data_IF_091396744061
#
_entry.id   IF_091396744061
#
_cell.length_a   1.000
_cell.length_b   1.000
_cell.length_c   1.000
_cell.angle_alpha   90.00
_cell.angle_beta   90.00
_cell.angle_gamma   90.00
#
_symmetry.space_group_name_H-M   'P 1'
#
loop_
_entity.id
_entity.type
_entity.pdbx_description
1 polymer ?
#
# COMPACT_ATOMS: atom_id res chain seq x y z
N UNK A 1 2.51 63.02 -11.53
CA UNK A 1 3.70 62.91 -11.21
C UNK A 1 3.55 61.98 -10.08
N UNK A 2 2.32 61.84 -9.01
CA UNK A 2 2.47 60.73 -7.53
C UNK A 2 2.03 59.61 -8.20
N UNK A 3 1.14 59.53 -9.30
CA UNK A 3 0.73 58.24 -9.81
C UNK A 3 1.88 57.19 -10.53
N UNK A 4 2.68 58.25 -10.92
CA UNK A 4 4.00 57.25 -11.68
C UNK A 4 4.98 56.93 -10.64
N UNK A 5 4.59 57.44 -9.41
CA UNK A 5 5.47 57.14 -8.19
C UNK A 5 5.24 55.78 -7.94
N UNK A 6 3.92 55.92 -7.51
CA UNK A 6 2.96 54.51 -6.96
C UNK A 6 3.09 53.52 -7.41
N UNK A 7 2.88 53.59 -9.10
CA UNK A 7 3.04 52.77 -10.62
C UNK A 7 4.60 52.11 -10.21
N UNK A 8 5.32 52.67 -10.07
CA UNK A 8 7.11 52.51 -9.98
C UNK A 8 7.51 51.88 -8.88
N UNK A 9 6.81 51.68 -7.64
CA UNK A 9 7.18 50.89 -6.85
C UNK A 9 6.84 49.32 -7.22
N UNK A 10 7.61 48.39 -7.24
CA UNK A 10 7.52 46.55 -7.70
C UNK A 10 7.05 46.14 -5.79
N UNK A 11 6.72 47.11 -4.97
CA UNK A 11 6.79 46.32 -3.70
C UNK A 11 6.16 44.80 -3.20
N UNK A 12 4.85 45.02 -3.99
CA UNK A 12 4.24 43.69 -4.01
C UNK A 12 4.70 42.80 -5.11
N UNK A 13 5.45 43.10 -6.03
CA UNK A 13 5.25 41.89 -7.26
C UNK A 13 7.24 41.71 -7.00
N UNK A 14 7.98 42.55 -6.83
CA UNK A 14 9.34 42.75 -6.35
C UNK A 14 9.87 42.38 -4.74
N UNK A 15 8.92 41.91 -3.86
CA UNK A 15 9.58 41.94 -2.79
C UNK A 15 8.42 40.96 -1.99
N UNK A 16 7.15 41.38 -1.87
CA UNK A 16 6.59 40.38 -1.21
C UNK A 16 6.00 39.31 -1.52
N UNK A 17 5.70 38.95 -2.81
CA UNK A 17 5.99 37.39 -3.24
C UNK A 17 7.07 36.64 -2.95
N UNK A 18 7.64 37.15 -3.74
CA UNK A 18 9.62 35.78 -3.54
C UNK A 18 9.48 36.01 -1.61
N UNK A 19 9.34 37.09 -0.70
CA UNK A 19 9.59 36.55 0.30
C UNK A 19 8.36 36.02 1.15
N UNK A 20 7.60 35.70 0.87
CA UNK A 20 6.40 35.08 1.20
C UNK A 20 6.56 33.26 1.07
N UNK A 21 7.49 33.03 -0.24
CA UNK A 21 7.69 32.06 -1.01
C UNK A 21 8.76 31.34 0.06
N UNK A 22 10.16 32.42 -0.11
CA UNK A 22 11.22 31.70 1.03
C UNK A 22 11.00 31.69 2.24
N UNK A 23 10.08 32.32 3.03
CA UNK A 23 9.34 31.98 4.44
C UNK A 23 8.58 31.34 4.15
N UNK A 24 7.70 30.57 3.11
CA UNK A 24 6.77 29.41 3.09
C UNK A 24 7.43 28.15 3.10
N UNK A 25 8.39 28.38 2.00
CA UNK A 25 9.57 26.94 1.68
C UNK A 25 10.55 26.57 2.96
N UNK A 26 11.12 27.89 3.43
CA UNK A 26 12.01 27.52 4.79
C UNK A 26 10.94 27.45 6.25
N UNK A 27 9.87 27.54 6.58
CA UNK A 27 9.20 26.74 7.32
C UNK A 27 8.27 25.39 6.85
N UNK A 28 8.59 25.12 5.65
CA UNK A 28 8.62 23.67 5.01
C UNK A 28 9.51 22.77 5.22
N UNK A 29 10.95 23.46 5.20
CA UNK A 29 12.05 22.96 5.62
C UNK A 29 12.35 22.70 7.09
N UNK A 30 12.07 23.49 7.53
CA UNK A 30 11.99 22.95 9.14
C UNK A 30 11.08 22.06 9.69
N UNK A 31 9.78 21.83 8.74
CA UNK A 31 8.80 20.74 9.19
C UNK A 31 9.23 19.16 8.42
N UNK A 32 10.64 19.16 7.76
CA UNK A 32 10.58 18.02 6.69
C UNK A 32 10.06 18.15 5.79
N UNK A 33 9.88 19.08 4.82
CA UNK A 33 8.88 19.28 3.72
C UNK A 33 9.67 20.33 2.88
N UNK A 34 10.11 19.50 1.61
CA UNK A 34 11.15 20.65 0.97
C UNK A 34 10.14 20.23 -0.43
N UNK A 35 10.20 21.85 -0.63
CA UNK A 35 9.35 22.36 -1.66
C UNK A 35 9.68 22.39 -3.12
N UNK A 36 9.81 21.73 -4.42
CA UNK A 36 10.68 21.54 -5.23
C UNK A 36 10.58 23.37 -6.51
N UNK A 37 9.87 24.37 -6.40
CA UNK A 37 9.48 25.79 -6.82
C UNK A 37 8.29 26.28 -6.24
N UNK A 38 8.43 27.24 -6.63
CA UNK A 38 7.26 28.45 -5.90
C UNK A 38 5.76 27.43 -6.45
N UNK A 39 5.95 27.69 -7.92
CA UNK A 39 4.42 27.08 -9.01
C UNK A 39 3.95 25.77 -8.35
N UNK A 40 4.80 24.73 -7.43
CA UNK A 40 4.38 23.85 -6.66
C UNK A 40 3.44 24.14 -5.26
N UNK A 41 3.87 25.29 -4.76
CA UNK A 41 2.85 26.05 -3.77
C UNK A 41 1.51 26.76 -4.21
N UNK A 42 1.51 26.93 -5.43
CA UNK A 42 0.79 27.84 -5.99
C UNK A 42 -0.38 26.88 -6.49
N UNK A 43 0.23 25.49 -6.89
CA UNK A 43 -0.58 24.42 -7.49
C UNK A 43 -1.20 23.87 -6.04
N UNK A 44 -0.47 23.56 -5.23
CA UNK A 44 -1.00 22.58 -3.92
C UNK A 44 -2.16 23.74 -3.38
N UNK A 45 -2.30 25.02 -3.20
CA UNK A 45 -3.33 25.88 -2.62
C UNK A 45 -4.71 25.64 -3.32
N UNK A 46 -4.69 25.17 -4.44
CA UNK A 46 -5.32 24.87 -5.65
C UNK A 46 -6.05 23.50 -5.91
N UNK A 47 -5.34 22.48 -4.74
CA UNK A 47 -6.23 20.98 -5.17
C UNK A 47 -7.56 20.92 -3.82
N UNK A 48 -7.88 20.39 -4.84
CA UNK A 48 -9.31 19.64 -4.14
C UNK A 48 -9.23 18.13 -3.52
N UNK A 49 -8.74 17.36 -4.21
CA UNK A 49 -8.48 15.80 -4.77
C UNK A 49 -7.21 15.59 -4.39
N UNK A 50 -6.72 14.64 -3.22
CA UNK A 50 -5.39 14.33 -2.75
C UNK A 50 -5.78 12.57 -3.20
N UNK A 51 -5.22 12.00 -4.23
CA UNK A 51 -5.33 10.34 -4.63
C UNK A 51 -3.97 10.31 -3.42
N UNK A 52 -3.73 8.64 -2.61
CA UNK A 52 -2.82 8.48 -1.51
C UNK A 52 -3.02 7.24 -2.11
N UNK A 53 -1.13 6.74 -2.63
CA UNK A 53 -1.08 5.09 -2.39
C UNK A 53 -1.43 4.75 -0.58
N UNK A 54 -1.59 3.17 -0.65
CA UNK A 54 -1.17 3.05 0.55
C UNK A 54 -0.35 2.52 1.38
N UNK A 55 0.89 1.51 0.42
CA UNK A 55 1.58 1.15 0.85
C UNK A 55 3.01 1.91 1.18
N UNK A 56 3.42 2.12 2.08
CA UNK A 56 4.52 3.05 2.28
C UNK A 56 4.32 4.66 2.72
N UNK A 57 2.91 5.03 2.22
CA UNK A 57 2.43 6.57 2.24
C UNK A 57 1.63 6.72 3.38
N UNK A 58 0.24 5.81 3.61
CA UNK A 58 -0.38 5.51 4.88
C UNK A 58 0.01 4.46 5.62
N UNK A 59 0.91 3.39 5.46
CA UNK A 59 1.28 2.52 5.96
C UNK A 59 2.64 2.78 6.20
N UNK A 60 3.39 1.79 6.84
CA UNK A 60 4.62 2.18 7.40
C UNK A 60 5.42 1.59 6.17
N UNK A 61 5.04 1.10 5.15
CA UNK A 61 5.44 -0.15 4.22
C UNK A 61 6.90 -1.11 4.26
N UNK A 62 6.25 -1.84 5.70
CA UNK A 62 6.60 -3.03 5.79
C UNK A 62 6.00 -3.84 6.51
N UNK A 63 5.81 -5.01 5.63
CA UNK A 63 4.27 -6.31 6.30
C UNK A 63 5.41 -6.87 7.18
N UNK A 64 4.37 -7.62 7.99
CA UNK A 64 4.77 -7.72 9.01
C UNK A 64 3.41 -9.42 9.01
N UNK A 65 4.60 -10.58 9.51
CA UNK A 65 3.68 -11.95 9.99
C UNK A 65 2.41 -11.66 11.21
N UNK A 66 1.64 -11.68 10.95
CA UNK A 66 0.57 -11.21 12.01
C UNK A 66 0.03 -12.57 12.96
N UNK A 67 -0.42 -13.51 12.04
CA UNK A 67 -0.96 -14.85 11.96
C UNK A 67 -0.52 -15.94 11.19
N UNK A 68 -0.57 -17.22 11.85
CA UNK A 68 -0.39 -18.66 10.72
C UNK A 68 -1.57 -19.40 11.77
N UNK A 69 -2.63 -19.64 11.17
CA UNK A 69 -3.60 -20.24 11.48
C UNK A 69 -4.16 -21.87 10.74
N UNK A 70 -3.15 -23.05 11.93
CA UNK A 70 -3.39 -24.16 11.01
C UNK A 70 -4.77 -24.94 11.00
N UNK A 71 -4.68 -25.81 9.87
CA UNK A 71 -5.68 -26.90 9.51
C UNK A 71 -5.08 -27.95 9.54
N UNK A 72 -6.48 -29.08 9.94
CA UNK A 72 -5.97 -30.25 8.92
C UNK A 72 -5.48 -31.18 9.94
N UNK A 73 -4.99 -30.72 11.33
CA UNK A 73 -3.85 -31.51 12.06
C UNK A 73 -2.72 -31.14 11.58
N UNK A 74 -2.20 -30.02 10.95
CA UNK A 74 -0.58 -29.22 10.74
C UNK A 74 -0.52 -28.85 11.88
N UNK A 75 0.77 -28.78 12.09
CA UNK A 75 1.15 -27.83 13.52
C UNK A 75 1.38 -26.39 12.67
N UNK A 76 1.50 -25.14 13.28
CA UNK A 76 1.39 -24.02 13.20
C UNK A 76 3.00 -23.83 12.84
N UNK A 77 3.93 -24.00 13.43
CA UNK A 77 5.56 -24.13 12.67
C UNK A 77 5.30 -25.13 11.66
N UNK A 78 5.18 -26.10 11.37
CA UNK A 78 4.92 -26.33 9.82
C UNK A 78 4.54 -26.09 9.07
N UNK A 79 3.52 -25.17 9.30
CA UNK A 79 2.85 -24.35 7.90
C UNK A 79 3.92 -23.04 7.91
N UNK A 80 4.07 -22.54 9.00
CA UNK A 80 4.80 -21.20 8.84
C UNK A 80 6.35 -21.76 7.63
N UNK A 81 7.01 -22.82 8.09
CA UNK A 81 8.17 -23.53 8.27
C UNK A 81 8.32 -23.50 6.39
N UNK A 82 7.06 -24.56 5.91
CA UNK A 82 7.32 -24.80 4.82
C UNK A 82 6.66 -23.95 3.93
N UNK A 83 5.82 -22.61 4.12
CA UNK A 83 5.19 -21.49 3.26
C UNK A 83 6.53 -20.54 3.14
N UNK A 84 7.49 -20.35 4.82
CA UNK A 84 8.46 -19.43 4.31
C UNK A 84 9.59 -20.02 4.07
N UNK A 85 9.83 -21.23 3.56
CA UNK A 85 10.79 -21.42 2.85
C UNK A 85 10.31 -21.52 1.20
N UNK A 86 9.46 -21.75 0.81
CA UNK A 86 8.84 -21.91 -0.19
C UNK A 86 8.81 -19.67 -0.58
N UNK A 87 8.63 -19.38 -0.05
CA UNK A 87 8.66 -17.68 -0.51
C UNK A 87 10.02 -16.83 -0.31
N UNK A 88 11.59 -17.95 0.61
CA UNK A 88 12.47 -17.52 0.02
C UNK A 88 12.56 -17.47 -1.32
N UNK A 89 12.24 -17.95 -2.16
CA UNK A 89 12.43 -17.61 -3.74
C UNK A 89 11.37 -16.58 -4.40
N UNK A 90 10.77 -16.13 -3.57
CA UNK A 90 9.73 -14.72 -4.39
C UNK A 90 10.24 -13.23 -3.67
N UNK A 91 10.32 -12.60 -4.83
CA UNK A 91 10.69 -11.17 -4.49
C UNK A 91 9.37 -10.09 -4.25
N UNK A 92 8.30 -10.91 -3.87
CA UNK A 92 7.32 -9.77 -3.11
C UNK A 92 7.32 -9.41 -1.99
N UNK A 93 7.11 -8.16 -1.39
CA UNK A 93 6.98 -7.50 -0.08
C UNK A 93 6.36 -8.51 0.90
N UNK A 94 5.39 -9.39 0.14
CA UNK A 94 4.29 -10.20 1.74
C UNK A 94 5.43 -11.55 1.82
N UNK A 95 6.65 -11.60 1.08
CA UNK A 95 7.41 -13.02 0.80
C UNK A 95 8.17 -12.78 1.80
N UNK A 96 8.80 -11.83 2.21
CA UNK A 96 9.63 -11.17 2.90
C UNK A 96 9.46 -11.02 4.44
N UNK A 97 7.94 -10.54 4.37
CA UNK A 97 6.94 -10.62 5.73
C UNK A 97 7.21 -12.28 6.56
N UNK A 98 6.49 -12.95 5.79
CA UNK A 98 6.72 -14.25 5.96
C UNK A 98 8.04 -14.85 6.34
N UNK A 99 9.36 -15.01 5.51
CA UNK A 99 10.68 -15.18 5.84
C UNK A 99 10.90 -13.99 7.33
N UNK A 100 10.86 -13.29 7.25
CA UNK A 100 11.52 -12.38 8.82
C UNK A 100 10.88 -13.29 10.13
N UNK A 101 9.02 -13.28 9.53
CA UNK A 101 8.43 -13.75 10.84
C UNK A 101 8.45 -14.96 10.74
N UNK A 102 9.38 -16.01 10.05
CA UNK A 102 9.66 -17.73 10.67
C UNK A 102 10.96 -17.74 11.46
N UNK A 103 11.93 -16.68 10.77
CA UNK A 103 13.11 -16.14 11.88
C UNK A 103 13.30 -15.82 12.95
N UNK A 104 11.95 -14.80 13.25
CA UNK A 104 12.37 -14.01 14.22
C UNK A 104 11.60 -14.91 15.75
N UNK A 105 11.13 -16.16 14.59
CA UNK A 105 10.32 -17.48 16.12
C UNK A 105 11.77 -18.68 16.10
N UNK A 106 13.00 -17.88 15.74
CA UNK A 106 13.75 -19.12 15.22
C UNK A 106 13.79 -20.77 14.62
N UNK A 107 12.68 -20.37 13.50
CA UNK A 107 12.82 -21.28 12.42
C UNK A 107 13.68 -21.38 11.73
N UNK A 108 14.36 -22.89 11.00
CA UNK A 108 14.92 -23.12 10.13
C UNK A 108 14.29 -23.41 8.93
N UNK A 109 14.76 -22.35 7.85
CA UNK A 109 13.89 -22.89 6.50
C UNK A 109 15.11 -23.79 5.54
N UNK A 110 14.27 -24.58 5.12
CA UNK A 110 14.96 -25.26 4.20
C UNK A 110 15.23 -24.91 2.98
N UNK A 111 16.01 -25.42 2.10
CA UNK A 111 15.69 -25.65 0.74
C UNK A 111 14.43 -25.33 0.43
N UNK A 112 13.94 -24.55 -0.83
CA UNK A 112 12.95 -25.23 -1.70
C UNK A 112 13.61 -25.44 -3.23
N UNK A 113 12.60 -26.14 -3.76
CA UNK A 113 12.89 -26.66 -5.76
C UNK A 113 11.84 -26.63 -6.19
N UNK A 114 11.74 -26.08 -7.66
CA UNK A 114 10.70 -26.21 -8.41
C UNK A 114 9.97 -25.17 -7.82
N UNK A 115 10.39 -23.91 -7.86
CA UNK A 115 9.77 -22.64 -7.31
C UNK A 115 8.72 -22.03 -8.64
N UNK A 116 7.49 -22.10 -8.83
CA UNK A 116 6.89 -21.71 -10.05
C UNK A 116 6.26 -20.26 -9.13
N UNK A 117 5.96 -19.43 -9.83
CA UNK A 117 4.67 -18.10 -9.67
C UNK A 117 4.09 -17.77 -10.42
N UNK A 118 2.84 -17.68 -10.19
CA UNK A 118 1.17 -18.02 -10.67
C UNK A 118 1.04 -16.42 -10.47
N UNK A 119 1.40 -15.42 -11.47
CA UNK A 119 0.81 -14.03 -11.68
C UNK A 119 -0.38 -13.88 -10.93
N UNK A 120 -0.69 -12.72 -9.62
CA UNK A 120 -1.97 -12.42 -9.11
C UNK A 120 -2.25 -13.42 -8.28
N UNK A 121 -2.10 -14.58 -8.39
CA UNK A 121 -2.58 -16.31 -7.47
C UNK A 121 -1.70 -16.51 -6.55
N UNK A 122 -0.43 -16.58 -6.36
CA UNK A 122 0.83 -17.16 -5.72
C UNK A 122 1.89 -17.61 -6.03
N UNK A 123 1.99 -18.77 -5.15
CA UNK A 123 3.56 -19.79 -5.38
C UNK A 123 3.07 -20.88 -5.32
N UNK A 124 4.02 -21.87 -6.03
CA UNK A 124 4.48 -23.26 -5.81
C UNK A 124 5.53 -23.54 -5.97
N UNK A 125 6.10 -25.17 -5.07
CA UNK A 125 7.20 -25.58 -5.28
C UNK A 125 7.23 -26.87 -4.18
N UNK A 126 8.45 -27.41 -4.47
CA UNK A 126 8.81 -28.40 -3.51
C UNK A 126 9.53 -27.96 -2.24
N UNK A 127 9.41 -28.47 -0.32
CA UNK A 127 9.67 -27.95 0.06
C UNK A 127 10.72 -29.09 1.22
N UNK A 128 11.68 -30.19 1.30
CA UNK A 128 11.97 -31.43 2.30
C UNK A 128 10.95 -32.52 1.31
N UNK A 129 11.03 -32.57 0.26
CA UNK A 129 9.83 -33.74 -0.61
C UNK A 129 8.62 -33.58 -0.67
N UNK A 130 8.07 -32.81 -0.10
CA UNK A 130 6.77 -32.02 -0.11
C UNK A 130 6.14 -30.74 -0.81
N UNK A 131 5.10 -30.87 -2.04
CA UNK A 131 4.88 -30.15 -2.55
C UNK A 131 3.91 -29.23 -2.00
N UNK A 132 3.53 -27.68 -2.03
CA UNK A 132 3.85 -26.38 -1.17
C UNK A 132 3.17 -25.71 -1.90
N UNK A 133 2.20 -25.04 -1.69
CA UNK A 133 1.43 -24.11 -2.40
C UNK A 133 1.07 -23.19 -1.57
N UNK A 134 1.09 -21.46 -1.65
CA UNK A 134 0.66 -20.61 -1.24
C UNK A 134 0.49 -19.22 -1.86
N UNK A 135 -1.26 -18.97 -1.45
CA UNK A 135 -1.58 -18.01 -2.45
C UNK A 135 -2.83 -17.94 -2.25
N UNK A 136 -3.97 -17.22 -3.41
CA UNK A 136 -5.26 -16.82 -2.80
C UNK A 136 -6.36 -18.02 -3.20
N UNK A 137 -7.53 -17.71 -2.75
CA UNK A 137 -8.72 -18.99 -3.23
C UNK A 137 -8.58 -19.13 -5.05
N UNK A 138 -8.27 -18.19 -5.76
CA UNK A 138 -8.45 -18.84 -7.04
C UNK A 138 -7.04 -19.99 -7.34
N UNK A 139 -5.61 -20.04 -6.35
CA UNK A 139 -5.05 -20.38 -6.78
C UNK A 139 -5.23 -22.05 -5.93
N UNK A 140 -5.62 -22.10 -4.74
CA UNK A 140 -6.37 -23.53 -4.59
C UNK A 140 -7.50 -23.88 -5.35
N UNK A 141 -7.70 -23.74 -5.99
CA UNK A 141 -9.22 -23.90 -7.10
C UNK A 141 -8.48 -24.54 -7.84
N UNK A 142 -7.73 -23.92 -8.89
CA UNK A 142 -6.88 -24.50 -9.89
C UNK A 142 -5.88 -25.33 -9.43
N UNK A 143 -5.59 -26.17 -8.48
CA UNK A 143 -4.94 -26.86 -7.39
C UNK A 143 -5.80 -27.95 -7.56
N UNK A 144 -7.14 -27.63 -7.69
CA UNK A 144 -8.50 -28.70 -6.36
C UNK A 144 -8.13 -28.71 -5.74
N UNK A 145 -7.69 -27.90 -4.57
CA UNK A 145 -8.38 -27.81 -3.23
C UNK A 145 -9.02 -26.64 -2.82
N UNK A 146 -10.07 -27.05 -2.03
CA UNK A 146 -11.33 -26.45 -1.74
C UNK A 146 -10.60 -25.36 -0.15
N UNK A 147 -10.68 -24.08 -0.50
CA UNK A 147 -10.71 -23.20 0.72
C UNK A 147 -11.78 -22.95 1.09
N UNK A 148 -12.91 -23.59 1.14
CA UNK A 148 -14.16 -23.31 1.71
C UNK A 148 -14.17 -23.03 3.12
N UNK A 149 -13.33 -23.87 3.74
CA UNK A 149 -12.96 -24.43 5.59
C UNK A 149 -12.38 -23.02 5.76
N UNK A 150 -11.79 -22.43 5.39
CA UNK A 150 -11.02 -21.71 5.84
C UNK A 150 -11.67 -19.69 4.90
N UNK A 151 -12.72 -19.51 4.22
CA UNK A 151 -13.29 -18.65 3.63
C UNK A 151 -13.53 -17.63 5.22
N UNK A 152 -14.58 -18.18 5.71
CA UNK A 152 -14.64 -17.51 6.95
C UNK A 152 -14.01 -16.83 7.77
N UNK A 153 -13.18 -17.19 7.90
CA UNK A 153 -11.58 -16.39 8.88
C UNK A 153 -10.57 -16.23 7.91
N UNK A 154 -10.41 -16.43 6.73
CA UNK A 154 -9.48 -15.43 5.83
C UNK A 154 -10.80 -14.01 5.71
N UNK A 155 -11.97 -13.98 5.24
CA UNK A 155 -12.99 -12.43 5.39
C UNK A 155 -12.46 -11.69 6.81
N UNK A 156 -12.73 -12.40 8.13
CA UNK A 156 -12.77 -11.96 9.27
C UNK A 156 -10.89 -10.99 8.77
N UNK A 157 -9.84 -11.84 9.30
CA UNK A 157 -9.08 -11.14 8.93
C UNK A 157 -9.04 -9.66 7.23
N UNK A 158 -9.48 -10.08 5.98
CA UNK A 158 -9.52 -9.00 5.34
C UNK A 158 -10.36 -8.03 5.76
N UNK A 159 -11.28 -8.19 6.77
CA UNK A 159 -12.30 -6.83 6.79
C UNK A 159 -11.55 -5.94 8.48
N UNK A 160 -10.30 -6.75 8.34
CA UNK A 160 -9.45 -5.73 9.51
C UNK A 160 -8.41 -5.38 8.62
N UNK A 161 -8.25 -5.10 7.51
CA UNK A 161 -7.41 -4.75 6.37
C UNK A 161 -6.06 -5.39 6.67
N UNK A 162 -5.83 -6.84 6.97
CA UNK A 162 -4.77 -7.85 6.25
C UNK A 162 -5.04 -8.87 5.33
N UNK A 163 -3.93 -8.84 4.74
CA UNK A 163 -3.68 -9.73 3.25
C UNK A 163 -3.56 -11.07 3.92
N UNK A 164 -4.59 -11.84 3.00
CA UNK A 164 -4.32 -13.25 3.50
C UNK A 164 -4.06 -14.37 2.50
N UNK A 165 -3.37 -15.30 2.54
CA UNK A 165 -2.94 -16.10 2.08
C UNK A 165 -3.37 -17.60 2.50
N UNK A 166 -3.97 -18.42 1.61
CA UNK A 166 -4.24 -20.07 1.71
C UNK A 166 -2.68 -20.96 1.82
N UNK A 167 -2.46 -22.18 2.76
CA UNK A 167 -1.39 -22.67 2.51
C UNK A 167 -2.24 -24.00 2.56
N UNK A 168 -1.40 -25.00 0.93
CA UNK A 168 -1.85 -26.01 0.98
C UNK A 168 -0.33 -26.89 1.04
N UNK A 169 -0.52 -27.97 1.75
CA UNK A 169 0.81 -29.14 1.63
C UNK A 169 0.21 -30.57 1.60
N UNK A 170 1.08 -31.00 -0.36
CA UNK A 170 0.73 -31.82 -0.65
C UNK A 170 -0.87 -32.54 -0.87
N UNK A 171 -1.08 -31.48 -1.77
CA UNK A 171 -2.58 -31.90 -1.99
C UNK A 171 -3.97 -31.34 -0.99
N UNK A 172 -3.24 -30.85 0.32
CA UNK A 172 -4.47 -30.86 1.38
C UNK A 172 -4.15 -29.20 1.79
N UNK A 173 -5.59 -28.77 2.23
CA UNK A 173 -5.06 -27.31 2.81
C UNK A 173 -4.52 -27.57 4.14
N UNK A 174 -3.63 -26.76 4.21
CA UNK A 174 -2.89 -26.59 5.44
C UNK A 174 -3.54 -25.24 6.21
N UNK A 175 -3.62 -24.65 6.36
CA UNK A 175 -4.11 -23.11 7.20
C UNK A 175 -3.94 -22.32 6.34
N UNK A 176 -4.16 -20.92 6.93
CA UNK A 176 -3.68 -19.39 6.70
C UNK A 176 -2.76 -18.71 7.26
N UNK A 177 -1.78 -18.02 6.10
CA UNK A 177 -0.80 -17.03 6.68
C UNK A 177 -1.51 -15.79 6.39
N UNK A 178 -0.76 -15.08 7.80
CA UNK A 178 -1.27 -13.55 7.46
C UNK A 178 -0.66 -12.73 7.69
N UNK A 179 -0.79 -11.69 7.01
CA UNK A 179 0.43 -10.45 7.36
C UNK A 179 -0.26 -9.39 6.89
N UNK A 180 0.15 -8.05 7.82
CA UNK A 180 -0.51 -6.86 7.57
C UNK A 180 0.92 -6.18 7.26
N UNK A 181 0.42 -4.40 6.80
CA UNK A 181 1.19 -3.63 6.30
C UNK A 181 0.58 -2.47 7.52
N UNK A 182 1.52 -2.15 8.88
CA UNK A 182 0.89 -1.34 9.94
C UNK A 182 0.36 -0.01 9.35
N UNK A 183 -0.97 0.40 9.36
CA UNK A 183 -1.29 1.89 8.95
C UNK A 183 -0.29 2.44 10.35
N UNK A 184 0.26 4.02 9.84
CA UNK A 184 1.20 5.10 10.53
C UNK A 184 0.07 5.95 11.53
N UNK A 185 0.34 5.30 12.93
CA UNK A 185 -0.36 6.36 14.05
C UNK A 185 -1.01 7.39 13.69
N UNK A 186 0.06 7.86 12.83
CA UNK A 186 -0.40 9.79 12.20
C UNK A 186 -1.34 9.99 11.09
N UNK A 187 -1.52 8.67 10.66
CA UNK A 187 -2.14 8.83 9.28
C UNK A 187 -3.92 9.74 9.26
N UNK A 188 -4.71 8.49 10.39
CA UNK A 188 -5.90 9.30 10.57
C UNK A 188 -5.68 10.89 10.92
N UNK A 189 -4.34 11.38 11.81
CA UNK A 189 -5.14 12.70 12.20
C UNK A 189 -4.54 13.49 11.08
N UNK A 190 -3.55 13.00 10.16
CA UNK A 190 -3.32 13.59 8.69
C UNK A 190 -4.46 13.76 7.65
N UNK A 191 -5.54 12.96 7.47
CA UNK A 191 -6.44 12.96 7.07
C UNK A 191 -7.42 13.59 7.41
N UNK A 192 -7.91 13.62 8.77
CA UNK A 192 -8.60 14.86 8.97
C UNK A 192 -8.50 15.96 9.25
N UNK A 193 -6.91 16.13 9.34
CA UNK A 193 -6.41 17.62 8.63
C UNK A 193 -6.69 18.26 7.52
N UNK A 194 -6.18 17.18 6.59
CA UNK A 194 -6.70 17.65 5.14
C UNK A 194 -8.05 17.32 5.04
N UNK A 195 -9.31 17.02 5.45
CA UNK A 195 -10.67 17.08 5.21
C UNK A 195 -10.82 18.56 5.92
N UNK A 196 -10.49 18.99 7.08
CA UNK A 196 -10.31 20.39 7.60
C UNK A 196 -10.25 22.01 6.33
N UNK A 197 -9.14 21.62 5.40
CA UNK A 197 -9.00 22.41 4.09
C UNK A 197 -9.60 22.22 3.27
N UNK A 198 -11.01 21.14 3.16
CA UNK A 198 -11.65 20.75 2.07
C UNK A 198 -11.68 19.72 1.37
N UNK A 199 -10.38 19.12 1.71
CA UNK A 199 -9.73 18.21 0.14
C UNK A 199 -10.28 16.95 0.59
N UNK A 200 -10.95 16.42 -0.72
CA UNK A 200 -11.72 14.69 -0.51
C UNK A 200 -10.36 13.92 -0.65
N UNK A 201 -10.35 12.85 -0.04
CA UNK A 201 -9.28 12.09 0.01
C UNK A 201 -9.49 10.76 -0.87
N UNK A 202 -8.92 9.89 -1.80
CA UNK A 202 -8.97 8.73 -2.55
C UNK A 202 -7.50 7.78 -2.75
N UNK A 203 -7.97 6.68 -1.59
CA UNK A 203 -6.88 5.86 -1.52
C UNK A 203 -7.12 4.69 -2.55
N UNK A 204 -5.63 4.76 -3.20
CA UNK A 204 -5.70 3.97 -4.74
C UNK A 204 -4.23 2.54 -4.00
N UNK A 205 -4.94 1.22 -4.28
CA UNK A 205 -4.19 0.32 -4.04
C UNK A 205 -4.35 -0.72 -4.95
N UNK A 206 -3.17 -1.48 -4.88
CA UNK A 206 -3.05 -3.32 -5.95
C UNK A 206 -4.05 -4.30 -4.81
N UNK A 207 -4.51 -3.48 -3.53
CA UNK A 207 -5.27 -4.94 -2.84
C UNK A 207 -6.17 -5.05 -2.97
N UNK A 208 -7.05 -6.25 -2.72
CA UNK A 208 -8.34 -6.62 -3.01
C UNK A 208 -9.17 -5.30 -1.83
N UNK A 209 -10.82 -5.30 -2.94
CA UNK A 209 -11.77 -4.17 -1.64
C UNK A 209 -11.59 -4.16 -1.05
N UNK A 210 -12.18 -5.09 -0.36
CA UNK A 210 -12.24 -5.54 1.40
C UNK A 210 -10.98 -5.18 1.94
N UNK A 211 -9.94 -5.42 1.93
CA UNK A 211 -8.83 -4.67 2.66
C UNK A 211 -8.74 -3.94 2.45
N UNK A 212 -8.79 -2.96 1.38
CA UNK A 212 -8.75 -1.61 0.91
C UNK A 212 -9.68 -0.58 2.12
N UNK A 213 -11.52 -1.36 1.66
CA UNK A 213 -12.47 -0.33 2.47
C UNK A 213 -12.03 -0.81 3.96
N UNK A 214 -11.46 -1.37 4.34
CA UNK A 214 -11.38 -1.41 5.84
C UNK A 214 -10.29 -0.89 6.42
N UNK A 215 -8.75 -0.73 5.62
CA UNK A 215 -8.07 0.67 5.98
C UNK A 215 -8.96 2.11 5.66
N UNK A 216 -9.49 2.49 4.53
CA UNK A 216 -10.08 3.60 4.73
C UNK A 216 -11.22 3.98 5.45
N UNK A 217 -11.96 2.85 6.21
CA UNK A 217 -12.85 3.31 6.75
C UNK A 217 -11.76 3.66 7.81
N UNK A 218 -10.91 2.57 8.71
CA UNK A 218 -10.17 3.25 9.95
C UNK A 218 -9.38 4.50 10.07
N UNK A 219 -9.13 5.28 8.67
CA UNK A 219 -8.18 6.20 8.75
C UNK A 219 -9.26 7.29 8.73
N UNK A 220 -10.57 6.98 7.55
CA UNK A 220 -11.62 8.10 7.64
C UNK A 220 -11.64 8.50 5.91
N UNK A 221 -10.91 8.07 4.97
CA UNK A 221 -10.79 7.74 3.66
C UNK A 221 -12.14 7.88 3.05
N UNK A 222 -12.59 8.71 1.90
CA UNK A 222 -14.10 9.48 1.39
C UNK A 222 -13.88 8.24 0.29
N UNK A 223 -13.03 7.91 -0.42
CA UNK A 223 -12.89 7.00 -1.82
C UNK A 223 -11.89 5.98 -1.72
N UNK A 224 -12.41 4.91 -2.40
CA UNK A 224 -10.80 3.86 -2.56
C UNK A 224 -11.03 3.42 -3.78
N UNK A 225 -10.14 3.39 -4.71
CA UNK A 225 -9.61 2.52 -5.60
C UNK A 225 -8.74 1.14 -5.75
N UNK A 226 -9.54 -0.10 -5.20
CA UNK A 226 -8.69 -0.99 -5.00
C UNK A 226 -8.40 -1.99 -6.18
N UNK A 227 -7.61 -3.18 -6.30
CA UNK A 227 -6.96 -3.77 -7.24
C UNK A 227 -6.45 -3.32 -8.70
N UNK A 228 -5.91 -1.82 -8.44
CA UNK A 228 -5.31 -1.26 -9.03
C UNK A 228 -3.65 -1.61 -9.51
N UNK A 229 -3.84 -1.78 -10.66
CA UNK A 229 -2.08 -2.13 -11.11
C UNK A 229 -1.48 -0.92 -11.37
N UNK A 230 0.11 -1.26 -11.42
CA UNK A 230 0.60 0.03 -11.16
C UNK A 230 0.55 0.27 -12.86
N UNK A 231 0.38 -0.09 -13.77
CA UNK A 231 0.39 0.26 -15.12
C UNK A 231 -1.01 1.25 -15.59
N UNK A 232 -1.96 0.55 -14.50
CA UNK A 232 -3.25 1.51 -14.52
C UNK A 232 -3.68 2.46 -13.40
N UNK A 233 -2.15 3.28 -12.84
CA UNK A 233 -2.38 4.03 -11.85
C UNK A 233 -2.75 5.02 -11.87
N UNK A 234 -1.87 5.38 -13.97
CA UNK A 234 -2.02 6.63 -14.17
C UNK A 234 -3.19 7.20 -15.11
N UNK A 235 -3.86 6.18 -15.45
CA UNK A 235 -5.25 6.53 -15.92
C UNK A 235 -5.98 6.45 -14.78
N UNK A 236 -6.23 5.88 -14.12
CA UNK A 236 -7.22 6.56 -12.70
C UNK A 236 -6.82 8.27 -12.88
N UNK A 237 -5.79 8.36 -12.29
CA UNK A 237 -5.62 9.89 -11.90
C UNK A 237 -5.74 10.76 -13.26
N UNK A 238 -5.80 10.30 -14.63
CA UNK A 238 -6.22 10.89 -15.68
C UNK A 238 -7.74 11.01 -15.56
N UNK A 239 -8.33 9.86 -15.13
CA UNK A 239 -10.01 9.94 -15.33
C UNK A 239 -10.22 11.00 -14.18
N UNK A 240 -9.41 11.55 -13.09
CA UNK A 240 -9.72 12.36 -11.94
C UNK A 240 -9.68 13.74 -12.56
N UNK A 241 -8.42 13.90 -12.99
CA UNK A 241 -8.60 15.10 -13.66
C UNK A 241 -9.96 15.42 -14.85
N UNK A 242 -10.62 14.47 -15.66
CA UNK A 242 -11.21 14.51 -16.37
C UNK A 242 -12.41 15.22 -15.82
N UNK A 243 -12.82 14.71 -14.97
CA UNK A 243 -13.83 15.37 -13.85
C UNK A 243 -13.59 16.53 -13.87
N UNK A 244 -12.37 17.21 -14.06
CA UNK A 244 -12.30 19.03 -13.32
C UNK A 244 -11.98 18.88 -12.33
N UNK A 245 -11.43 17.78 -11.67
CA UNK A 245 -10.66 17.95 -10.27
C UNK A 245 -9.67 18.66 -10.37
N UNK A 246 -8.89 18.88 -9.27
CA UNK A 246 -7.59 19.49 -9.02
C UNK A 246 -7.04 18.41 -8.04
N UNK A 247 -6.26 17.87 -9.09
CA UNK A 247 -5.25 16.59 -8.53
C UNK A 247 -3.86 16.34 -7.93
N UNK A 248 -3.86 16.22 -6.63
CA UNK A 248 -2.45 15.87 -5.89
C UNK A 248 -2.63 14.41 -5.84
N UNK A 249 -0.90 13.88 -6.23
CA UNK A 249 -0.92 12.40 -5.83
C UNK A 249 0.61 12.60 -4.93
N UNK A 250 -0.38 11.26 -3.47
CA UNK A 250 1.21 11.50 -2.61
C UNK A 250 1.62 9.75 -2.75
N UNK A 251 2.59 9.20 -2.85
CA UNK A 251 3.08 8.06 -2.78
C UNK A 251 4.55 7.54 -2.82
N UNK A 252 4.92 6.88 -2.55
CA UNK A 252 6.85 6.49 -2.32
C UNK A 252 8.20 6.45 -3.19
N UNK A 253 7.18 6.91 -4.48
CA UNK A 253 7.76 7.46 -5.64
C UNK A 253 8.17 5.96 -6.68
N UNK A 254 8.33 4.55 -6.35
CA UNK A 254 8.55 3.66 -6.77
C UNK A 254 7.63 2.93 -7.78
N UNK A 255 6.68 2.73 -7.32
CA UNK A 255 5.27 2.25 -7.87
C UNK A 255 5.17 3.36 -8.97
N UNK A 256 4.57 4.91 -8.24
CA UNK A 256 3.96 5.86 -8.53
C UNK A 256 4.21 6.96 -9.18
N UNK A 257 5.90 6.60 -9.65
CA UNK A 257 6.73 7.72 -10.75
C UNK A 257 5.92 8.21 -11.68
N UNK A 258 4.89 7.27 -12.86
CA UNK A 258 4.71 7.54 -14.03
C UNK A 258 2.94 8.44 -13.78
N UNK A 259 2.48 8.08 -12.55
CA UNK A 259 1.25 8.58 -11.82
C UNK A 259 1.71 10.24 -11.06
N UNK A 260 2.81 10.14 -10.57
CA UNK A 260 2.96 11.69 -9.89
C UNK A 260 3.75 12.42 -11.06
N UNK A 261 4.06 11.83 -12.33
CA UNK A 261 5.11 12.87 -13.42
C UNK A 261 3.86 13.34 -14.15
N UNK A 262 2.05 13.36 -13.90
CA UNK A 262 1.29 13.72 -14.56
C UNK A 262 0.68 15.31 -13.98
#
# INVERSE_FOLDING_TARGET
GLVLLVIGCPCALGLATPMSIMVGTGRGATAGVLVKNAEALELMEKIDTLVVDKTGTLTVGKPRLIAVEPVNGFAEVEVLRLAAALERGSEHPLAAAIVEGAEERGIELPASSDFASHTGKGVTGGVEGRRVALGNAGLMKELGIDPSALEARADEHRAEGQGVMFVAIDGKLAGLVVVADPVKDSAAEAIAALHREGIRIVMMTGDNRRTAEAVARRVGIDDVMAEVLPDQKQAKVEQLKAERRRVAMAGDGINDAPAMAQ
#
